data_IF_346039381076
#
_entry.id   IF_346039381076
#
_cell.length_a   1.000
_cell.length_b   1.000
_cell.length_c   1.000
_cell.angle_alpha   90.00
_cell.angle_beta   90.00
_cell.angle_gamma   90.00
#
_symmetry.space_group_name_H-M   'P 1'
#
loop_
_entity.id
_entity.type
_entity.pdbx_description
1 polymer ?
#
# COMPACT_ATOMS: atom_id res chain seq x y z
N UNK A 1 -15.09 36.29 24.27
CA UNK A 1 -16.18 36.13 24.60
C UNK A 1 -16.44 34.36 23.70
N UNK A 2 -16.83 33.98 24.31
CA UNK A 2 -16.46 32.47 23.76
C UNK A 2 -17.43 31.90 23.10
N UNK A 3 -16.97 31.46 21.55
CA UNK A 3 -18.19 30.74 20.85
C UNK A 3 -18.06 29.00 21.06
N UNK A 4 -19.17 28.85 20.98
CA UNK A 4 -19.39 27.59 21.87
C UNK A 4 -19.59 26.93 20.25
N UNK A 5 -18.65 26.04 20.12
CA UNK A 5 -18.35 24.79 19.37
C UNK A 5 -19.28 23.84 19.30
N UNK A 6 -20.97 23.80 18.84
CA UNK A 6 -21.80 22.70 19.30
C UNK A 6 -21.43 21.92 18.02
N UNK A 7 -20.80 20.80 18.65
CA UNK A 7 -21.34 19.38 18.73
C UNK A 7 -21.83 19.14 16.69
N UNK A 8 -20.44 18.27 16.02
CA UNK A 8 -20.53 17.55 14.59
C UNK A 8 -21.56 16.45 14.59
N UNK A 9 -22.97 16.65 14.84
CA UNK A 9 -23.76 15.61 14.60
C UNK A 9 -25.39 16.63 14.93
N UNK A 10 -25.57 17.19 14.10
CA UNK A 10 -26.59 17.84 13.91
C UNK A 10 -27.71 16.94 13.49
N UNK A 11 -28.95 16.64 14.08
CA UNK A 11 -30.15 16.10 13.86
C UNK A 11 -31.15 16.71 12.80
N UNK A 12 -31.36 16.31 11.72
CA UNK A 12 -31.66 17.09 10.60
C UNK A 12 -33.57 17.59 10.99
N UNK A 13 -34.08 17.31 12.05
CA UNK A 13 -35.32 17.81 12.77
C UNK A 13 -34.98 19.22 13.60
N UNK A 14 -33.34 19.33 14.13
CA UNK A 14 -33.25 20.29 14.69
C UNK A 14 -32.93 21.49 13.70
N UNK A 15 -32.17 20.74 12.51
CA UNK A 15 -31.48 22.08 11.85
C UNK A 15 -33.02 22.58 10.59
N UNK A 16 -34.10 22.07 10.76
CA UNK A 16 -35.51 22.64 10.28
C UNK A 16 -36.21 23.45 11.43
N UNK A 17 -36.26 22.76 12.47
CA UNK A 17 -36.86 23.63 13.48
C UNK A 17 -35.86 25.05 13.80
N UNK A 18 -34.35 24.89 13.91
CA UNK A 18 -33.56 26.01 13.73
C UNK A 18 -34.14 27.25 12.41
N UNK A 19 -33.89 26.89 11.43
CA UNK A 19 -34.36 27.44 10.10
C UNK A 19 -36.01 27.86 10.35
N UNK A 20 -37.07 27.41 10.11
CA UNK A 20 -38.07 28.26 10.73
C UNK A 20 -37.92 29.27 11.97
N UNK A 21 -37.30 29.28 13.07
CA UNK A 21 -37.17 30.12 13.87
C UNK A 21 -36.22 31.58 13.46
N UNK A 22 -35.11 30.89 12.38
CA UNK A 22 -34.37 31.83 12.13
C UNK A 22 -34.98 32.48 10.75
N UNK A 23 -36.01 32.14 9.70
CA UNK A 23 -36.57 32.60 9.19
C UNK A 23 -37.26 33.57 9.31
N UNK A 24 -38.11 33.58 10.30
CA UNK A 24 -39.12 34.53 11.32
C UNK A 24 -38.49 35.66 11.97
N UNK A 25 -37.26 35.66 12.30
CA UNK A 25 -36.27 36.79 13.03
C UNK A 25 -35.20 37.26 12.86
N UNK A 26 -34.24 36.91 11.92
CA UNK A 26 -33.00 37.04 11.25
C UNK A 26 -32.99 35.93 9.54
N UNK A 27 -33.84 36.79 8.30
CA UNK A 27 -33.89 36.50 7.51
C UNK A 27 -32.06 35.71 6.32
N UNK A 28 -31.12 37.09 6.70
CA UNK A 28 -29.68 36.81 6.53
C UNK A 28 -28.84 36.18 7.11
N UNK A 29 -29.39 35.47 8.63
CA UNK A 29 -28.71 34.37 8.80
C UNK A 29 -29.26 32.76 8.58
N UNK A 30 -30.62 32.93 8.26
CA UNK A 30 -31.55 31.65 7.65
C UNK A 30 -30.89 31.51 6.26
N UNK A 31 -30.57 32.28 5.44
CA UNK A 31 -30.25 32.38 3.97
C UNK A 31 -28.35 31.42 4.29
N UNK A 32 -27.68 32.04 5.27
CA UNK A 32 -26.36 31.32 5.62
C UNK A 32 -26.84 30.14 6.40
N UNK A 33 -27.29 29.83 6.88
CA UNK A 33 -28.01 28.42 7.47
C UNK A 33 -28.62 27.59 5.76
N UNK A 34 -29.06 27.97 5.36
CA UNK A 34 -29.61 27.53 4.10
C UNK A 34 -28.57 26.93 2.94
N UNK A 35 -27.24 27.60 2.68
CA UNK A 35 -26.01 27.69 1.58
C UNK A 35 -25.26 26.88 2.39
N UNK A 36 -25.13 26.49 3.54
CA UNK A 36 -24.35 25.26 5.11
C UNK A 36 -24.79 24.19 4.68
N UNK A 37 -26.50 24.15 4.56
CA UNK A 37 -27.05 22.91 4.89
C UNK A 37 -26.87 22.28 3.10
N UNK A 38 -27.74 23.09 2.42
CA UNK A 38 -27.05 22.99 0.52
C UNK A 38 -25.72 22.71 -0.01
N UNK A 39 -24.25 23.23 0.92
CA UNK A 39 -23.27 22.90 0.80
C UNK A 39 -23.15 21.58 1.58
N UNK A 40 -23.27 20.98 2.02
CA UNK A 40 -23.17 19.56 3.25
C UNK A 40 -24.34 18.46 2.12
N UNK A 41 -25.15 19.10 1.92
CA UNK A 41 -26.40 17.93 1.02
C UNK A 41 -25.58 17.83 -0.41
N UNK A 42 -24.64 18.48 -0.82
CA UNK A 42 -24.01 18.51 -2.08
C UNK A 42 -22.21 17.79 -1.88
N UNK A 43 -21.98 18.05 -0.60
CA UNK A 43 -20.88 17.24 0.01
C UNK A 43 -21.15 15.73 0.11
N UNK A 44 -22.52 15.04 0.56
CA UNK A 44 -22.87 14.05 0.74
C UNK A 44 -23.51 13.61 -0.51
N UNK A 45 -23.64 14.57 -1.68
CA UNK A 45 -24.75 13.74 -2.97
C UNK A 45 -23.22 13.56 -4.25
N UNK A 46 -22.17 14.58 -3.89
CA UNK A 46 -20.58 13.88 -4.36
C UNK A 46 -20.80 12.40 -4.70
N UNK A 47 -20.51 11.92 -5.56
CA UNK A 47 -19.77 10.38 -5.47
C UNK A 47 -18.55 10.38 -4.36
N UNK A 48 -18.14 9.84 -3.71
CA UNK A 48 -16.86 9.69 -2.59
C UNK A 48 -16.14 9.59 -3.65
N UNK A 49 -14.60 10.31 -3.96
CA UNK A 49 -13.44 10.02 -4.80
C UNK A 49 -13.31 8.67 -5.26
N UNK A 50 -13.95 8.64 -6.55
CA UNK A 50 -13.97 7.15 -6.95
C UNK A 50 -13.42 6.60 -7.05
N UNK A 51 -12.23 5.83 -6.56
CA UNK A 51 -10.68 5.29 -6.37
C UNK A 51 -10.79 4.06 -7.35
N UNK A 52 -10.11 4.54 -8.21
CA UNK A 52 -9.38 3.91 -9.51
C UNK A 52 -9.91 2.32 -9.20
N UNK A 53 -8.80 2.09 -8.41
CA UNK A 53 -9.19 0.66 -7.97
C UNK A 53 -10.31 -0.29 -7.58
N UNK A 54 -11.04 0.79 -6.73
CA UNK A 54 -12.33 0.39 -6.09
C UNK A 54 -13.73 0.48 -7.26
N UNK A 55 -13.10 1.27 -8.44
CA UNK A 55 -14.32 1.28 -9.33
C UNK A 55 -13.91 0.16 -10.22
N UNK A 56 -12.14 -0.23 -10.60
CA UNK A 56 -12.08 -1.51 -10.99
C UNK A 56 -12.56 -2.78 -10.63
N UNK A 57 -12.35 -2.92 -9.35
CA UNK A 57 -12.83 -3.88 -8.18
C UNK A 57 -14.32 -4.16 -8.41
N UNK A 58 -15.23 -3.16 -8.62
CA UNK A 58 -16.74 -3.46 -8.51
C UNK A 58 -17.21 -3.59 -10.13
N UNK A 59 -16.30 -2.91 -10.90
CA UNK A 59 -16.61 -3.28 -12.16
C UNK A 59 -16.03 -4.46 -12.92
N UNK A 60 -15.10 -5.43 -12.15
CA UNK A 60 -14.52 -6.78 -12.11
C UNK A 60 -15.35 -7.63 -12.02
N UNK A 61 -16.02 -8.23 -12.93
CA UNK A 61 -16.62 -9.74 -13.12
C UNK A 61 -16.07 -10.63 -11.79
N UNK A 62 -17.00 -10.91 -10.74
CA UNK A 62 -16.59 -12.01 -9.63
C UNK A 62 -15.40 -12.86 -10.34
N UNK A 63 -14.14 -12.67 -9.95
CA UNK A 63 -13.26 -13.88 -9.77
C UNK A 63 -12.26 -13.62 -10.71
N UNK A 64 -11.96 -11.96 -11.69
CA UNK A 64 -11.37 -11.29 -12.60
C UNK A 64 -10.59 -10.06 -11.47
N UNK A 65 -9.83 -10.72 -10.37
CA UNK A 65 -9.26 -9.56 -9.99
C UNK A 65 -7.93 -9.19 -10.73
N UNK A 66 -7.42 -10.15 -11.86
CA UNK A 66 -6.11 -10.45 -12.28
C UNK A 66 -5.45 -8.97 -12.96
N UNK A 67 -6.45 -7.66 -13.93
CA UNK A 67 -5.75 -6.54 -14.16
C UNK A 67 -5.81 -5.35 -12.64
N UNK A 68 -6.36 -5.77 -11.91
CA UNK A 68 -5.87 -5.30 -10.72
C UNK A 68 -4.46 -5.49 -9.95
N UNK A 69 -4.16 -6.77 -9.74
CA UNK A 69 -2.95 -7.10 -9.63
C UNK A 69 -1.56 -5.85 -10.32
N UNK A 70 -1.88 -6.15 -11.55
CA UNK A 70 -0.58 -5.37 -12.57
C UNK A 70 -0.54 -3.75 -12.31
N UNK A 71 -1.95 -3.32 -11.87
CA UNK A 71 -2.36 -1.94 -12.03
C UNK A 71 -2.23 -1.27 -10.48
N UNK A 72 -1.98 -2.25 -9.61
CA UNK A 72 -1.63 -2.08 -8.36
C UNK A 72 0.00 -2.03 -8.08
N UNK A 73 0.87 -3.11 -8.78
CA UNK A 73 1.91 -3.25 -8.60
C UNK A 73 2.45 -1.85 -9.41
N UNK A 74 2.16 -1.77 -10.60
CA UNK A 74 2.36 -0.01 -11.33
C UNK A 74 2.32 1.19 -10.46
N UNK A 75 1.12 1.20 -9.70
CA UNK A 75 0.89 2.64 -8.70
C UNK A 75 2.13 2.54 -7.85
N UNK A 76 2.70 1.67 -7.04
CA UNK A 76 3.56 1.13 -6.12
C UNK A 76 5.13 1.51 -6.80
N UNK A 77 5.36 0.93 -7.77
CA UNK A 77 6.28 1.22 -8.66
C UNK A 77 6.52 2.34 -9.20
N UNK A 78 5.52 3.55 -9.66
CA UNK A 78 5.52 4.89 -9.97
C UNK A 78 5.57 5.97 -8.82
N UNK A 79 5.14 5.20 -7.47
CA UNK A 79 5.39 6.16 -6.16
C UNK A 79 6.55 5.93 -6.13
N UNK A 80 7.28 4.66 -5.95
CA UNK A 80 8.83 4.36 -5.20
C UNK A 80 9.98 5.50 -6.84
N UNK A 81 9.72 5.52 -7.75
CA UNK A 81 10.24 5.63 -8.71
C UNK A 81 10.37 7.24 -9.03
N UNK A 82 9.01 7.98 -8.87
CA UNK A 82 8.91 9.65 -8.83
C UNK A 82 8.04 10.41 -7.93
N UNK A 83 7.90 9.87 -6.84
CA UNK A 83 6.86 10.87 -5.87
C UNK A 83 8.49 10.60 -4.83
N UNK A 84 9.54 10.30 -4.70
CA UNK A 84 10.40 10.03 -3.40
C UNK A 84 11.44 11.33 -3.96
N UNK A 85 11.43 12.01 -4.93
CA UNK A 85 12.49 12.37 -5.46
C UNK A 85 13.20 14.06 -5.23
N UNK A 86 12.57 14.02 -3.89
CA UNK A 86 12.87 15.53 -3.44
C UNK A 86 12.83 15.15 -1.95
N UNK A 87 12.53 14.53 -0.97
CA UNK A 87 12.37 14.13 0.39
C UNK A 87 12.58 13.04 0.86
N UNK A 88 12.02 12.07 0.01
CA UNK A 88 12.10 10.53 -0.17
C UNK A 88 13.17 9.66 -0.40
N UNK A 89 14.03 10.52 -1.02
CA UNK A 89 15.04 9.54 -1.85
C UNK A 89 16.52 8.79 -1.44
N UNK A 90 16.07 9.62 0.01
CA UNK A 90 17.00 8.59 1.26
C UNK A 90 16.19 7.37 1.18
N UNK A 91 15.12 7.17 1.07
CA UNK A 91 14.67 5.96 1.34
C UNK A 91 14.25 5.10 0.49
N UNK A 92 13.86 5.85 -1.05
CA UNK A 92 13.89 4.63 -2.27
C UNK A 92 15.04 3.38 -2.02
N UNK A 93 16.20 3.52 -1.42
CA UNK A 93 17.19 2.15 -1.89
C UNK A 93 16.14 1.31 -0.60
N UNK A 94 15.19 1.39 -0.24
CA UNK A 94 14.95 0.95 0.97
C UNK A 94 13.60 0.12 0.65
N UNK A 95 12.88 0.96 0.01
CA UNK A 95 11.51 0.61 -0.75
C UNK A 95 11.72 0.14 -1.81
N UNK A 96 13.29 0.37 -3.09
CA UNK A 96 13.08 -0.44 -3.88
C UNK A 96 13.18 -2.02 -3.84
N UNK A 97 14.07 -2.64 -2.50
CA UNK A 97 14.00 -3.68 -1.89
C UNK A 97 12.61 -4.19 -1.87
N UNK A 98 11.74 -3.65 -1.91
CA UNK A 98 10.14 -4.27 -1.43
C UNK A 98 9.55 -4.79 -3.27
N UNK A 99 10.30 -4.05 -3.94
CA UNK A 99 9.61 -3.92 -5.76
C UNK A 99 9.69 -5.08 -5.83
N UNK A 100 10.63 -6.05 -5.76
CA UNK A 100 11.00 -7.29 -6.22
C UNK A 100 10.20 -8.43 -5.49
N UNK A 101 10.02 -8.39 -4.73
CA UNK A 101 8.82 -9.25 -3.90
C UNK A 101 7.27 -9.37 -4.43
N UNK A 102 6.97 -7.99 -4.47
CA UNK A 102 5.84 -7.69 -5.17
C UNK A 102 5.60 -7.99 -6.68
N UNK A 103 6.86 -7.52 -7.27
CA UNK A 103 6.41 -7.75 -9.02
C UNK A 103 6.86 -9.86 -8.70
N UNK A 104 7.30 -10.41 -8.43
CA UNK A 104 7.39 -11.94 -8.13
C UNK A 104 6.00 -12.26 -7.49
N UNK A 105 5.62 -11.82 -6.33
CA UNK A 105 4.28 -12.69 -6.32
C UNK A 105 2.99 -12.33 -7.19
N UNK A 106 2.82 -10.82 -7.51
CA UNK A 106 1.95 -10.11 -8.53
C UNK A 106 2.06 -11.33 -9.73
N UNK A 107 3.07 -11.93 -10.10
CA UNK A 107 3.23 -12.32 -10.85
C UNK A 107 2.60 -14.17 -11.21
N UNK A 108 3.25 -14.50 -9.97
CA UNK A 108 2.41 -15.74 -9.63
C UNK A 108 1.24 -16.04 -9.29
N UNK A 109 0.62 -14.84 -8.87
CA UNK A 109 -0.84 -14.84 -8.45
C UNK A 109 -1.71 -14.89 -10.17
N UNK A 110 -1.14 -13.99 -10.86
CA UNK A 110 -1.63 -13.92 -12.41
C UNK A 110 -1.49 -14.90 -12.75
N UNK A 111 -0.14 -15.89 -12.94
CA UNK A 111 -0.68 -17.41 -13.56
C UNK A 111 -1.09 -17.78 -12.50
N UNK A 112 -1.75 -18.23 -11.62
CA UNK A 112 -2.51 -19.05 -10.25
C UNK A 112 -3.79 -18.66 -11.20
N UNK A 113 -4.81 -17.50 -11.25
CA UNK A 113 -5.47 -17.26 -11.62
C UNK A 113 -5.80 -17.62 -13.34
N UNK A 114 -4.86 -18.40 -13.75
CA UNK A 114 -5.18 -18.49 -15.25
C UNK A 114 -5.29 -17.90 -16.40
N UNK A 115 -4.34 -16.73 -15.73
CA UNK A 115 -4.70 -15.39 -16.82
C UNK A 115 -2.88 -14.94 -17.57
N UNK A 116 -2.61 -15.87 -18.63
CA UNK A 116 -1.32 -16.74 -19.07
C UNK A 116 -0.95 -14.90 -19.56
N UNK A 117 -1.71 -14.75 -20.54
CA UNK A 117 -1.23 -13.63 -21.22
C UNK A 117 -0.89 -12.43 -20.44
N UNK A 118 -1.60 -12.17 -19.63
CA UNK A 118 -1.58 -10.92 -18.88
C UNK A 118 -0.27 -10.77 -17.76
N UNK A 119 0.03 -12.16 -16.76
CA UNK A 119 1.12 -12.62 -16.52
C UNK A 119 2.52 -12.13 -17.79
N UNK A 120 2.06 -12.64 -18.68
CA UNK A 120 3.42 -12.19 -19.64
C UNK A 120 3.79 -10.96 -20.29
N UNK A 121 2.66 -10.06 -20.20
CA UNK A 121 2.52 -8.53 -20.49
C UNK A 121 3.20 -8.03 -19.22
N UNK A 122 2.77 -8.45 -18.66
CA UNK A 122 3.39 -7.85 -17.16
C UNK A 122 5.23 -8.08 -16.45
N UNK A 123 5.47 -9.23 -17.31
CA UNK A 123 6.66 -9.77 -17.16
C UNK A 123 7.54 -8.87 -18.22
N UNK A 124 7.14 -8.70 -19.46
CA UNK A 124 7.67 -7.93 -19.99
C UNK A 124 7.86 -6.86 -19.65
N UNK A 125 6.86 -6.13 -19.76
CA UNK A 125 6.72 -4.28 -18.84
C UNK A 125 7.91 -4.38 -17.47
N UNK A 126 7.71 -5.25 -17.01
CA UNK A 126 8.24 -4.38 -15.33
C UNK A 126 9.72 -5.35 -14.87
N UNK A 127 10.09 -7.05 -15.94
CA UNK A 127 11.17 -7.28 -15.87
C UNK A 127 12.51 -6.47 -15.61
N UNK A 128 12.94 -5.67 -16.55
CA UNK A 128 13.72 -5.03 -16.97
C UNK A 128 14.32 -3.87 -15.48
N UNK A 129 13.33 -3.44 -14.95
CA UNK A 129 13.28 -2.84 -13.65
C UNK A 129 14.31 -3.62 -12.51
N UNK A 130 14.47 -5.13 -12.37
CA UNK A 130 14.36 -5.99 -12.05
C UNK A 130 16.40 -6.23 -11.97
N UNK A 131 16.23 -6.65 -13.43
CA UNK A 131 17.69 -7.43 -13.97
C UNK A 131 18.66 -7.20 -13.66
N UNK A 132 19.23 -6.42 -13.24
CA UNK A 132 20.04 -5.62 -12.87
C UNK A 132 20.60 -6.24 -11.58
N UNK A 133 19.91 -6.52 -10.26
CA UNK A 133 20.15 -7.23 -8.92
C UNK A 133 19.88 -8.43 -8.72
N UNK A 134 18.96 -8.95 -9.44
CA UNK A 134 17.66 -10.26 -9.73
C UNK A 134 17.70 -11.23 -11.02
N UNK A 135 18.82 -11.05 -11.66
CA UNK A 135 19.13 -11.96 -12.98
C UNK A 135 18.81 -13.44 -12.81
N UNK A 136 19.07 -13.95 -11.90
CA UNK A 136 19.20 -15.64 -11.92
C UNK A 136 17.51 -15.90 -11.41
N UNK A 137 17.49 -15.35 -10.63
CA UNK A 137 15.77 -15.33 -10.34
C UNK A 137 15.56 -15.13 -11.14
N UNK A 138 15.05 -13.74 -11.95
CA UNK A 138 14.56 -13.50 -13.01
C UNK A 138 14.59 -14.50 -14.22
N UNK A 139 15.37 -15.26 -14.80
CA UNK A 139 15.72 -16.89 -15.20
C UNK A 139 14.55 -17.38 -14.66
N UNK A 140 14.92 -18.08 -13.59
CA UNK A 140 14.22 -19.29 -12.83
C UNK A 140 12.54 -18.74 -12.98
N UNK A 141 12.38 -17.44 -12.75
CA UNK A 141 11.06 -17.00 -12.45
C UNK A 141 10.13 -17.03 -13.97
N UNK A 142 10.97 -16.68 -15.14
CA UNK A 142 10.46 -16.93 -16.58
C UNK A 142 10.34 -17.86 -17.14
N UNK A 143 10.71 -18.90 -16.81
CA UNK A 143 10.60 -20.47 -16.91
C UNK A 143 9.05 -20.68 -16.57
N UNK A 144 8.77 -20.33 -15.67
CA UNK A 144 7.00 -21.30 -14.77
C UNK A 144 6.70 -19.76 -15.75
N UNK A 145 5.39 -20.30 -16.53
CA UNK A 145 4.68 -19.69 -17.45
C UNK A 145 3.19 -20.21 -17.35
N UNK A 146 2.61 -21.17 -16.46
CA UNK A 146 1.60 -21.86 -16.02
C UNK A 146 1.27 -21.86 -15.09
N UNK A 147 0.21 -22.25 -14.25
CA UNK A 147 -0.62 -22.13 -13.39
C UNK A 147 0.35 -23.69 -12.72
N UNK A 148 0.41 -24.35 -13.67
CA UNK A 148 0.54 -26.22 -13.29
C UNK A 148 2.15 -26.40 -13.14
N UNK A 149 2.84 -25.42 -13.65
CA UNK A 149 4.76 -24.71 -13.84
C UNK A 149 4.76 -24.21 -12.18
N UNK A 150 3.72 -23.14 -11.84
CA UNK A 150 4.04 -22.63 -10.34
C UNK A 150 3.91 -23.91 -9.46
N UNK A 151 3.17 -24.52 -9.62
CA UNK A 151 3.49 -25.57 -8.55
C UNK A 151 4.19 -27.24 -8.87
N UNK A 152 4.71 -27.20 -9.87
CA UNK A 152 5.66 -27.88 -10.36
C UNK A 152 7.67 -27.09 -9.67
N UNK A 153 7.32 -25.73 -10.10
CA UNK A 153 8.51 -25.51 -9.63
C UNK A 153 8.87 -24.97 -8.31
N UNK A 154 10.05 -25.91 -7.50
CA UNK A 154 10.37 -25.59 -6.89
C UNK A 154 10.77 -24.52 -6.38
N UNK A 155 11.35 -23.65 -7.34
CA UNK A 155 11.50 -21.81 -7.07
C UNK A 155 10.33 -20.93 -6.82
N UNK A 156 9.18 -21.21 -7.40
CA UNK A 156 7.78 -20.74 -6.87
C UNK A 156 7.28 -20.81 -5.43
N UNK A 157 6.99 -22.30 -5.90
CA UNK A 157 7.12 -22.93 -4.06
C UNK A 157 7.49 -22.46 -3.11
N UNK A 158 8.46 -22.33 -3.32
CA UNK A 158 9.40 -21.62 -2.05
C UNK A 158 9.53 -20.41 -1.83
N UNK A 159 9.12 -19.45 -2.89
CA UNK A 159 8.50 -17.99 -3.01
C UNK A 159 7.15 -17.99 -2.21
N UNK A 160 6.32 -18.53 -2.70
CA UNK A 160 5.08 -19.32 -1.90
C UNK A 160 4.96 -18.52 -0.66
N UNK A 161 5.53 -19.87 -0.27
CA UNK A 161 5.61 -20.42 0.94
C UNK A 161 6.49 -19.82 2.37
N UNK A 162 7.73 -19.13 1.78
CA UNK A 162 8.48 -18.46 2.37
C UNK A 162 7.66 -16.56 2.63
N UNK A 163 7.85 -16.19 3.61
CA UNK A 163 7.47 -15.07 4.02
C UNK A 163 8.57 -14.14 3.41
N UNK A 164 8.89 -13.02 2.11
CA UNK A 164 10.15 -12.60 1.81
C UNK A 164 10.10 -11.49 3.01
N UNK A 165 11.56 -11.39 3.92
CA UNK A 165 11.83 -10.36 4.58
C UNK A 165 12.04 -9.44 3.92
N UNK A 166 11.38 -7.95 4.35
CA UNK A 166 12.58 -6.47 3.40
C UNK A 166 12.80 -5.93 5.01
N UNK A 167 13.84 -5.81 5.16
CA UNK A 167 14.28 -4.18 6.02
C UNK A 167 14.14 -3.10 5.62
N UNK A 168 13.12 -2.26 6.67
CA UNK A 168 12.95 -0.97 6.54
C UNK A 168 12.96 -0.22 7.67
N UNK A 169 13.16 1.08 7.37
CA UNK A 169 13.35 1.98 8.62
C UNK A 169 11.75 2.27 9.16
N UNK A 170 11.46 2.14 10.17
CA UNK A 170 10.51 2.77 11.00
C UNK A 170 9.33 3.93 9.93
N UNK A 171 10.17 4.91 9.71
CA UNK A 171 9.56 5.78 8.68
C UNK A 171 9.26 5.42 7.25
N UNK A 172 10.18 4.45 6.48
CA UNK A 172 10.01 4.08 5.47
C UNK A 172 8.90 3.33 5.31
N UNK A 173 8.38 2.86 6.41
CA UNK A 173 7.23 1.39 6.84
C UNK A 173 6.00 2.25 6.72
N UNK A 174 6.04 3.40 7.62
CA UNK A 174 4.78 4.25 7.62
C UNK A 174 4.36 5.09 6.21
N UNK A 175 5.43 5.42 5.60
CA UNK A 175 5.17 6.12 4.33
C UNK A 175 4.92 5.12 3.42
N UNK A 176 5.06 3.89 3.24
CA UNK A 176 4.59 2.63 2.44
C UNK A 176 3.16 2.60 2.89
N UNK A 177 2.60 2.17 4.11
CA UNK A 177 1.50 2.39 4.63
C UNK A 177 0.21 2.98 4.40
N UNK A 178 0.92 4.39 4.24
CA UNK A 178 0.02 5.92 4.33
C UNK A 178 -0.08 5.97 2.60
N UNK A 179 0.78 5.87 1.61
CA UNK A 179 0.42 5.38 0.62
C UNK A 179 -0.47 4.58 0.23
N UNK A 180 -0.36 3.11 0.51
CA UNK A 180 -0.87 1.90 0.36
C UNK A 180 -2.86 2.49 0.80
N UNK A 181 -2.69 2.81 1.85
CA UNK A 181 -4.05 3.20 2.39
C UNK A 181 -4.49 4.66 1.77
N UNK A 182 -3.76 5.48 1.62
CA UNK A 182 -4.66 6.78 0.75
C UNK A 182 -5.26 6.23 -1.03
N UNK A 183 -4.46 5.02 -1.50
CA UNK A 183 -4.59 4.98 -2.97
C UNK A 183 -5.26 3.72 -2.65
N UNK A 184 -5.87 3.23 -1.30
CA UNK A 184 -6.36 2.12 -1.06
C UNK A 184 -6.43 0.87 -1.75
N UNK A 185 -5.01 0.56 -2.20
CA UNK A 185 -4.47 -0.71 -2.82
C UNK A 185 -4.65 -1.59 -2.10
N UNK A 186 -6.12 -2.69 -1.93
CA UNK A 186 -6.15 -3.54 -0.90
C UNK A 186 -5.67 -4.46 -1.26
N UNK A 187 -5.54 -4.98 -2.70
CA UNK A 187 -4.20 -6.18 -3.15
C UNK A 187 -2.97 -6.35 -2.55
N UNK A 188 -2.63 -4.66 -2.79
CA UNK A 188 -1.27 -4.55 -2.11
C UNK A 188 -0.81 -4.71 -0.90
N UNK A 189 -1.76 -4.48 -0.07
CA UNK A 189 -1.91 -4.52 1.16
C UNK A 189 -2.06 -5.63 1.96
N UNK A 190 -2.87 -7.11 1.33
CA UNK A 190 -2.92 -8.30 1.23
C UNK A 190 -1.68 -8.39 1.22
N UNK A 191 -1.18 -8.41 -0.09
CA UNK A 191 0.20 -9.33 -0.39
C UNK A 191 1.35 -9.03 0.90
N UNK A 192 1.37 -7.54 1.18
CA UNK A 192 2.30 -7.33 2.20
C UNK A 192 2.82 -7.72 3.36
N UNK A 193 0.53 -7.73 3.71
CA UNK A 193 0.27 -8.58 5.35
C UNK A 193 0.62 -10.31 5.22
N UNK A 194 0.14 -10.65 4.31
CA UNK A 194 0.50 -11.96 3.93
C UNK A 194 2.01 -12.48 3.72
N UNK A 195 2.17 -11.79 2.88
CA UNK A 195 3.66 -12.79 2.09
C UNK A 195 4.79 -11.76 2.32
N UNK A 196 4.22 -10.71 2.83
CA UNK A 196 6.08 -9.62 3.06
C UNK A 196 5.91 -9.38 4.75
N UNK A 197 7.19 -10.06 5.18
CA UNK A 197 8.03 -9.39 6.81
C UNK A 197 8.81 -8.37 6.91
N UNK A 198 7.74 -7.09 7.08
CA UNK A 198 8.71 -6.30 7.61
C UNK A 198 9.30 -5.58 8.39
N UNK A 199 10.08 -6.33 8.77
CA UNK A 199 11.56 -5.66 10.08
C UNK A 199 12.34 -4.06 9.89
N UNK A 200 12.44 -4.21 11.11
CA UNK A 200 13.17 -3.28 11.32
C UNK A 200 15.45 -3.27 10.88
N UNK A 201 15.50 -2.59 10.44
CA UNK A 201 16.74 -2.83 10.63
C UNK A 201 17.57 -2.85 12.18
N UNK A 202 18.03 -4.16 12.10
CA UNK A 202 18.78 -4.39 13.48
C UNK A 202 19.70 -3.13 13.56
N UNK A 203 19.04 -2.52 14.80
CA UNK A 203 20.71 -1.39 15.04
C UNK A 203 21.49 -2.28 15.45
N UNK A 204 22.69 -1.88 15.36
CA UNK A 204 23.98 -2.67 15.42
C UNK A 204 24.37 -2.55 16.83
N UNK A 205 24.15 -3.33 17.58
CA UNK A 205 24.44 -3.23 19.27
C UNK A 205 25.74 -3.07 18.86
N UNK A 206 26.14 -1.40 19.59
CA UNK A 206 27.46 -1.63 20.29
C UNK A 206 27.73 -2.99 20.64
N UNK A 207 29.31 -2.62 19.74
CA UNK A 207 30.37 -3.85 20.08
C UNK A 207 30.39 -3.71 21.05
N UNK A 208 29.98 -3.95 22.50
CA UNK A 208 30.31 -3.51 23.93
C UNK A 208 31.88 -4.59 24.03
N UNK A 209 33.29 -2.87 23.98
CA UNK A 209 34.17 -3.41 24.31
C UNK A 209 34.37 -4.57 25.52
N UNK A 210 34.00 -5.78 25.24
CA UNK A 210 34.35 -6.54 26.46
C UNK A 210 35.60 -6.78 26.86
N UNK A 211 36.39 -5.64 27.19
CA UNK A 211 37.60 -6.00 28.10
C UNK A 211 36.83 -6.16 29.69
N UNK A 212 38.08 -7.01 30.39
CA UNK A 212 39.19 -7.92 30.12
C UNK A 212 39.01 -9.28 30.83
N UNK A 213 39.32 -10.16 29.75
CA UNK A 213 39.45 -11.62 31.25
C UNK A 213 40.61 -11.31 31.27
N UNK A 214 40.55 -11.07 32.69
CA UNK A 214 41.36 -11.84 34.21
C UNK A 214 41.37 -13.32 33.96
N UNK A 215 42.92 -13.68 33.45
CA UNK A 215 43.08 -15.40 33.78
C UNK A 215 44.37 -14.55 34.88
N UNK A 216 44.11 -14.96 35.80
CA UNK A 216 44.70 -15.27 37.05
C UNK A 216 45.89 -16.53 37.24
N UNK A 217 46.57 -17.07 37.17
CA UNK A 217 47.12 -18.41 37.77
C UNK A 217 47.47 -19.19 37.34
N UNK A 218 48.25 -20.35 37.08
CA UNK A 218 49.71 -20.80 37.90
C UNK A 218 50.73 -21.80 37.11
N UNK A 219 52.04 -21.22 37.64
CA UNK A 219 53.01 -22.02 37.44
C UNK A 219 53.55 -23.11 36.09
N UNK A 220 54.76 -22.25 36.27
CA UNK A 220 56.21 -22.60 36.45
C UNK A 220 57.12 -21.89 35.40
#
# INVERSE_FOLDING_TARGET
MEQPTLSRATNPLIDALVLQHLQKRFPQSAECLQRELASRDAAAAAPPPTNRHALLMLLAPPGDETPLWATAYAEVRDWVDGALDTEGARYKPELSRLLWPLFAYTYLELLRAGAREQAGGFFASFHADHALMRRDELNQLSQVSSAEQVDASEFARRLLTSRYEVRLSAFSRALLLGFVAERRLQLTLRMLNERIKLALPETLAPSDGGGPAAVALEDD
#
